data_IF_342525598559
#
_entry.id   IF_342525598559
#
_cell.length_a   1.000
_cell.length_b   1.000
_cell.length_c   1.000
_cell.angle_alpha   90.00
_cell.angle_beta   90.00
_cell.angle_gamma   90.00
#
_symmetry.space_group_name_H-M   'P 1'
#
loop_
_entity.id
_entity.type
_entity.pdbx_description
1 polymer ?
#
# COMPACT_ATOMS: atom_id res chain seq x y z
N UNK A 1 15.38 -15.77 -16.79
CA UNK A 1 16.45 -15.37 -15.64
C UNK A 1 15.50 -15.53 -14.19
N UNK A 2 16.13 -15.88 -13.47
CA UNK A 2 14.82 -16.50 -12.32
C UNK A 2 15.64 -15.01 -11.31
N UNK A 3 14.32 -14.64 -11.23
CA UNK A 3 14.41 -13.08 -10.19
C UNK A 3 14.23 -13.77 -8.53
N UNK A 4 15.48 -13.42 -7.85
CA UNK A 4 15.04 -13.26 -6.62
C UNK A 4 13.85 -13.21 -6.31
N UNK A 5 13.43 -13.85 -5.54
CA UNK A 5 11.58 -13.65 -4.42
C UNK A 5 12.34 -12.25 -4.22
N UNK A 6 12.08 -11.31 -3.80
CA UNK A 6 11.75 -9.57 -3.11
C UNK A 6 11.19 -10.18 -1.72
N UNK A 7 11.76 -10.85 -0.49
CA UNK A 7 10.48 -10.97 0.71
C UNK A 7 10.37 -9.66 0.97
N UNK A 8 9.02 -9.39 1.71
CA UNK A 8 8.53 -7.86 2.57
C UNK A 8 9.04 -8.66 4.35
N UNK A 9 9.01 -7.65 4.63
CA UNK A 9 9.72 -8.32 5.82
C UNK A 9 8.40 -8.84 7.13
N UNK A 10 8.07 -9.81 7.08
CA UNK A 10 6.89 -10.70 7.98
C UNK A 10 5.95 -11.47 7.05
N UNK A 11 6.49 -11.50 5.25
CA UNK A 11 5.82 -12.45 4.81
C UNK A 11 6.27 -13.44 4.14
N UNK A 12 8.16 -13.14 4.54
CA UNK A 12 8.89 -14.05 3.96
C UNK A 12 8.79 -15.59 4.23
N UNK A 13 8.81 -16.18 2.98
CA UNK A 13 8.64 -17.24 2.72
C UNK A 13 7.27 -18.19 3.20
N UNK A 14 5.74 -17.39 3.19
CA UNK A 14 4.73 -18.42 3.11
C UNK A 14 4.55 -18.71 2.03
N UNK A 15 4.67 -18.35 1.05
CA UNK A 15 4.38 -18.43 -0.57
C UNK A 15 5.38 -18.83 -1.23
N UNK A 16 6.09 -19.61 -0.98
CA UNK A 16 8.18 -19.72 -1.57
C UNK A 16 7.98 -20.06 -2.89
N UNK A 17 8.62 -19.48 -3.71
CA UNK A 17 8.14 -19.27 -5.48
C UNK A 17 7.11 -19.09 -6.27
N UNK A 18 5.75 -18.74 -5.55
CA UNK A 18 4.48 -18.27 -6.09
C UNK A 18 4.90 -16.46 -7.06
N UNK A 19 4.79 -16.64 -8.00
CA UNK A 19 4.07 -15.42 -8.75
C UNK A 19 3.31 -15.57 -9.29
N UNK A 20 2.26 -14.70 -9.04
CA UNK A 20 0.84 -14.42 -9.44
C UNK A 20 0.61 -14.46 -10.88
N UNK A 21 1.61 -13.58 -11.92
CA UNK A 21 2.01 -13.24 -12.91
C UNK A 21 1.95 -14.78 -13.99
N UNK A 22 2.36 -16.30 -13.16
CA UNK A 22 2.13 -16.94 -14.15
C UNK A 22 0.63 -17.76 -14.38
N UNK A 23 0.10 -16.98 -13.79
CA UNK A 23 -1.28 -17.41 -13.80
C UNK A 23 -1.89 -16.59 -15.23
N UNK A 24 -1.05 -15.44 -15.90
CA UNK A 24 -1.51 -14.81 -17.49
C UNK A 24 -2.21 -16.08 -17.96
N UNK A 25 -1.10 -16.87 -18.86
CA UNK A 25 -1.90 -17.79 -20.26
C UNK A 25 -3.28 -18.59 -19.42
N UNK A 26 -3.57 -18.55 -17.97
CA UNK A 26 -4.98 -19.38 -17.57
C UNK A 26 -5.62 -17.69 -17.62
N UNK A 27 -5.87 -16.86 -17.73
CA UNK A 27 -6.81 -15.69 -17.78
C UNK A 27 -7.54 -15.71 -19.34
N UNK A 28 -8.69 -14.69 -19.68
CA UNK A 28 -8.89 -14.43 -20.60
C UNK A 28 -8.17 -12.80 -21.32
N UNK A 29 -7.90 -12.74 -22.35
CA UNK A 29 -7.45 -11.68 -22.54
C UNK A 29 -7.69 -10.40 -21.78
N UNK A 30 -8.72 -9.98 -21.97
CA UNK A 30 -9.21 -8.58 -20.87
C UNK A 30 -9.09 -8.97 -19.65
N UNK A 31 -9.04 -10.08 -18.86
CA UNK A 31 -8.33 -10.17 -17.70
C UNK A 31 -6.81 -9.87 -17.88
N UNK A 32 -6.24 -10.54 -18.33
CA UNK A 32 -4.87 -10.29 -18.50
C UNK A 32 -4.61 -9.12 -18.78
N UNK A 33 -5.02 -8.48 -19.32
CA UNK A 33 -4.30 -7.11 -20.11
C UNK A 33 -4.67 -6.15 -18.63
N UNK A 34 -5.71 -6.24 -18.07
CA UNK A 34 -6.43 -5.43 -16.74
C UNK A 34 -5.30 -5.65 -15.74
N UNK A 35 -4.45 -6.75 -15.35
CA UNK A 35 -3.77 -6.89 -14.44
C UNK A 35 -2.59 -6.80 -14.79
N UNK A 36 -1.59 -6.89 -16.18
CA UNK A 36 -0.59 -6.61 -16.63
C UNK A 36 -0.52 -5.23 -16.75
N UNK A 37 -1.61 -4.09 -16.79
CA UNK A 37 -1.64 -2.88 -17.06
C UNK A 37 -1.34 -2.57 -15.50
N UNK A 38 -1.23 -3.29 -14.15
CA UNK A 38 -1.20 -2.22 -12.98
C UNK A 38 0.44 -2.93 -12.53
N UNK A 39 1.17 -3.66 -13.87
CA UNK A 39 2.43 -3.48 -13.69
C UNK A 39 3.51 -2.38 -14.29
N UNK A 40 2.43 -1.72 -14.94
CA UNK A 40 3.14 -0.15 -15.56
C UNK A 40 2.98 0.75 -14.95
N UNK A 41 4.27 1.16 -14.08
CA UNK A 41 4.17 2.67 -13.78
C UNK A 41 4.25 3.76 -14.06
N UNK A 42 3.57 4.72 -14.15
CA UNK A 42 3.75 6.29 -14.48
C UNK A 42 5.09 6.54 -13.54
N UNK A 43 6.03 7.11 -14.44
CA UNK A 43 7.24 7.51 -14.33
C UNK A 43 7.02 8.88 -13.60
N UNK A 44 6.33 9.79 -13.98
CA UNK A 44 6.01 11.15 -13.88
C UNK A 44 5.13 11.22 -12.74
N UNK A 45 5.82 11.85 -11.85
CA UNK A 45 5.00 13.04 -10.84
C UNK A 45 3.82 13.77 -11.51
N UNK A 46 2.50 14.05 -11.20
CA UNK A 46 1.61 15.11 -12.07
C UNK A 46 1.21 16.22 -10.82
N UNK A 47 0.74 15.40 -9.77
CA UNK A 47 -0.46 15.80 -8.78
C UNK A 47 1.23 16.66 -7.31
N UNK A 48 2.35 15.79 -6.98
CA UNK A 48 2.85 16.58 -6.12
C UNK A 48 3.62 16.97 -6.39
N UNK A 49 4.18 18.34 -5.69
CA UNK A 49 5.70 18.95 -6.06
C UNK A 49 6.52 17.91 -5.66
N UNK A 50 7.79 18.65 -5.43
CA UNK A 50 9.31 17.54 -5.31
C UNK A 50 9.46 18.03 -3.70
N UNK A 51 8.57 18.46 -2.41
CA UNK A 51 8.59 18.94 -1.71
C UNK A 51 7.60 17.75 -1.04
N UNK A 52 6.55 17.85 -1.89
CA UNK A 52 5.58 16.73 -1.23
C UNK A 52 5.40 15.31 -1.37
N UNK A 53 6.34 15.22 -2.43
CA UNK A 53 6.81 13.76 -3.26
C UNK A 53 7.70 12.90 -2.35
N UNK A 54 8.72 14.12 -1.62
CA UNK A 54 9.76 13.27 -0.42
C UNK A 54 8.88 13.04 0.53
N UNK A 55 7.83 13.40 0.92
CA UNK A 55 7.56 13.30 2.12
C UNK A 55 6.40 12.59 1.95
N UNK A 56 5.33 12.24 1.26
CA UNK A 56 4.43 11.33 0.84
C UNK A 56 5.36 9.60 0.62
N UNK A 57 6.52 9.90 -0.41
CA UNK A 57 7.05 9.07 -0.35
C UNK A 57 7.43 8.00 1.27
N UNK A 58 8.44 8.74 1.76
CA UNK A 58 8.44 8.09 3.17
C UNK A 58 7.43 7.91 4.07
N UNK A 59 6.31 8.64 4.14
CA UNK A 59 4.91 8.17 4.62
C UNK A 59 4.45 6.60 3.92
N UNK A 60 3.85 6.75 2.60
CA UNK A 60 4.22 5.35 2.21
C UNK A 60 4.46 4.69 1.96
N UNK A 61 5.91 4.55 1.97
CA UNK A 61 6.65 3.40 2.58
C UNK A 61 6.53 2.75 3.84
N UNK A 62 6.68 3.99 5.06
CA UNK A 62 6.42 3.18 6.10
C UNK A 62 5.36 2.62 6.76
N UNK A 63 3.75 3.06 5.98
CA UNK A 63 2.46 2.52 6.04
C UNK A 63 2.34 1.02 5.48
N UNK A 64 3.22 0.86 4.50
CA UNK A 64 2.86 -0.41 3.52
C UNK A 64 4.39 -1.44 3.71
N UNK A 65 5.33 -1.23 4.91
CA UNK A 65 6.22 -2.01 5.21
C UNK A 65 7.37 -1.95 4.16
N UNK A 66 7.78 -0.95 3.15
CA UNK A 66 8.56 -0.97 1.96
C UNK A 66 9.93 -0.29 2.27
N UNK A 67 10.84 -0.82 2.17
CA UNK A 67 12.49 -0.50 2.16
C UNK A 67 13.13 0.00 0.80
N UNK A 68 12.13 -0.69 0.14
CA UNK A 68 12.22 -0.45 -1.42
C UNK A 68 11.03 0.13 -2.06
N UNK A 69 11.25 0.13 -3.49
CA UNK A 69 10.04 0.27 -4.87
C UNK A 69 9.37 -0.83 -4.82
N UNK A 70 8.98 -2.08 -4.42
CA UNK A 70 8.91 -3.02 -5.11
C UNK A 70 7.66 -2.91 -5.85
N UNK A 71 6.67 -2.32 -4.98
CA UNK A 71 5.41 -1.49 -5.58
C UNK A 71 5.14 -0.22 -5.26
N UNK A 72 5.10 0.72 -6.33
CA UNK A 72 5.38 1.71 -6.87
C UNK A 72 4.15 2.80 -6.57
N UNK A 73 3.81 2.77 -5.18
CA UNK A 73 2.70 3.25 -4.55
C UNK A 73 2.60 4.72 -4.06
N UNK A 74 3.52 5.13 -4.37
CA UNK A 74 3.42 6.38 -5.01
C UNK A 74 2.88 7.17 -5.98
N UNK A 75 3.36 6.35 -6.56
CA UNK A 75 3.22 6.77 -8.47
C UNK A 75 1.73 6.49 -8.73
N UNK A 76 1.33 5.33 -7.80
CA UNK A 76 0.20 5.01 -8.51
C UNK A 76 -1.06 6.45 -7.61
N UNK A 77 -0.50 5.92 -6.20
CA UNK A 77 -1.21 7.41 -5.62
C UNK A 77 -1.31 8.71 -6.67
N UNK A 78 -0.29 8.82 -6.82
CA UNK A 78 -0.09 10.57 -7.75
C UNK A 78 -0.95 10.29 -8.70
N UNK A 79 -0.73 9.73 -9.64
CA UNK A 79 -1.45 9.33 -10.73
C UNK A 79 -3.18 9.23 -10.69
N UNK A 80 -3.72 8.53 -9.26
CA UNK A 80 -4.99 8.61 -8.98
C UNK A 80 -5.23 10.41 -8.45
N UNK A 81 -4.98 11.11 -7.40
CA UNK A 81 -4.91 12.23 -7.46
C UNK A 81 -4.96 13.22 -8.61
N UNK A 82 -3.82 12.98 -9.58
CA UNK A 82 -4.11 13.96 -10.94
C UNK A 82 -5.23 13.63 -11.90
N UNK A 83 -5.94 12.53 -11.62
CA UNK A 83 -6.81 11.90 -12.67
C UNK A 83 -8.05 12.71 -11.88
N UNK A 84 -8.05 12.87 -10.37
CA UNK A 84 -9.53 12.98 -10.16
C UNK A 84 -9.98 11.92 -9.48
N UNK A 85 -9.68 11.01 -9.60
CA UNK A 85 -10.35 9.31 -8.55
C UNK A 85 -10.24 9.08 -7.64
N UNK A 86 -11.42 9.08 -7.12
CA UNK A 86 -11.53 9.06 -5.63
C UNK A 86 -12.35 7.55 -5.55
N UNK A 87 -12.68 7.20 -4.14
CA UNK A 87 -13.86 6.18 -3.97
C UNK A 87 -15.05 6.81 -4.25
N UNK A 88 -15.56 7.83 -4.29
CA UNK A 88 -17.14 7.73 -4.17
C UNK A 88 -17.58 8.38 -3.03
N UNK A 89 -16.70 8.23 -2.03
CA UNK A 89 -17.44 9.09 -1.13
C UNK A 89 -15.84 9.87 -0.18
N UNK A 90 -16.26 10.37 1.01
CA UNK A 90 -15.13 11.09 1.66
C UNK A 90 -16.09 11.41 3.18
N UNK A 91 -15.48 11.45 4.40
CA UNK A 91 -15.34 12.41 5.34
C UNK A 91 -15.77 13.66 5.37
N UNK A 92 -17.13 14.32 6.14
CA UNK A 92 -17.95 15.19 5.68
C UNK A 92 -17.15 16.53 6.21
N UNK A 93 -16.47 16.45 7.21
CA UNK A 93 -15.43 17.11 8.45
C UNK A 93 -13.75 16.92 7.66
N UNK A 94 -13.65 16.05 6.38
CA UNK A 94 -12.55 16.58 5.91
C UNK A 94 -12.35 17.25 4.36
N UNK A 95 -11.67 18.18 3.91
CA UNK A 95 -11.22 18.13 2.91
C UNK A 95 -11.44 16.80 1.79
N UNK A 96 -11.83 17.81 0.29
CA UNK A 96 -11.27 16.92 -0.98
C UNK A 96 -9.98 16.20 -0.84
N UNK A 97 -9.77 14.79 -1.21
CA UNK A 97 -8.81 14.07 -1.25
C UNK A 97 -7.72 14.60 -1.31
N UNK A 98 -7.38 15.42 -2.56
CA UNK A 98 -6.38 15.90 -3.20
C UNK A 98 -5.58 17.34 -1.88
N UNK A 99 -6.96 17.81 -2.09
CA UNK A 99 -6.50 18.67 -0.78
C UNK A 99 -6.09 18.49 0.65
N UNK A 100 -6.36 17.78 0.93
CA UNK A 100 -6.68 16.38 2.37
C UNK A 100 -5.18 16.12 2.26
N UNK A 101 -4.54 15.41 1.85
CA UNK A 101 -3.22 15.26 1.27
C UNK A 101 -2.21 16.05 1.06
N UNK A 102 -2.15 17.54 0.50
CA UNK A 102 -1.32 18.66 0.58
C UNK A 102 -1.16 18.87 1.99
N UNK A 103 -2.54 19.38 2.96
CA UNK A 103 -2.31 19.66 3.92
C UNK A 103 -1.88 18.93 5.16
N UNK A 104 -2.30 17.42 4.84
CA UNK A 104 -1.84 16.60 6.03
C UNK A 104 0.03 16.81 5.51
N UNK A 105 0.50 16.27 5.02
CA UNK A 105 1.83 16.09 4.17
C UNK A 105 2.44 17.71 4.47
N UNK A 106 2.14 18.47 4.59
CA UNK A 106 2.49 19.95 5.08
C UNK A 106 2.58 20.06 6.67
N UNK A 107 1.59 19.51 7.61
CA UNK A 107 1.72 19.55 9.23
C UNK A 107 2.03 18.38 9.45
N UNK A 108 2.51 17.00 8.61
CA UNK A 108 3.57 16.39 9.00
C UNK A 108 4.92 16.63 9.27
N UNK A 109 4.76 17.31 7.87
CA UNK A 109 6.84 18.00 7.83
C UNK A 109 7.03 19.21 8.77
N UNK A 110 5.57 19.76 9.11
CA UNK A 110 5.69 20.66 10.51
C UNK A 110 6.23 19.52 11.81
N UNK A 111 5.63 18.60 12.07
CA UNK A 111 5.49 17.88 12.99
C UNK A 111 6.97 17.62 12.92
N UNK A 112 7.44 17.24 12.35
CA UNK A 112 8.90 16.60 11.93
C UNK A 112 9.91 17.58 12.09
N UNK A 113 9.90 18.98 11.35
CA UNK A 113 10.62 19.77 12.17
C UNK A 113 11.13 20.03 13.59
N UNK A 114 9.20 19.94 14.20
CA UNK A 114 9.55 20.59 15.23
C UNK A 114 10.05 19.63 16.30
N UNK A 115 9.84 17.88 15.98
CA UNK A 115 10.70 17.05 16.71
C UNK A 115 11.90 16.84 16.90
N UNK A 116 12.43 16.45 15.26
CA UNK A 116 13.95 16.03 15.09
C UNK A 116 14.74 17.43 14.22
N UNK A 117 14.21 18.51 13.56
CA UNK A 117 14.42 19.60 13.42
C UNK A 117 15.10 19.47 11.75
N UNK A 118 14.68 18.54 10.65
CA UNK A 118 14.39 17.99 9.74
C UNK A 118 13.20 18.12 9.13
N UNK A 119 12.82 17.72 7.49
CA UNK A 119 11.51 17.68 7.23
C UNK A 119 11.13 16.30 7.12
N UNK A 120 9.82 15.62 7.00
CA UNK A 120 9.62 14.19 7.99
C UNK A 120 10.52 13.14 7.02
N UNK A 121 10.55 13.20 5.50
CA UNK A 121 11.76 12.27 4.62
C UNK A 121 13.18 12.00 5.44
N UNK A 122 13.52 13.48 5.79
CA UNK A 122 14.71 13.62 6.05
C UNK A 122 15.22 12.93 7.69
N UNK A 123 13.95 13.07 8.55
CA UNK A 123 13.80 12.63 9.68
C UNK A 123 14.31 11.09 10.26
N UNK A 124 14.93 10.83 11.49
CA UNK A 124 15.62 9.47 11.48
C UNK A 124 14.09 8.64 11.44
N UNK A 125 14.41 7.37 10.91
CA UNK A 125 13.20 6.16 10.92
C UNK A 125 12.37 5.97 12.22
N UNK A 126 13.16 6.09 13.31
CA UNK A 126 12.11 6.00 14.60
C UNK A 126 11.56 7.28 15.02
N UNK A 127 11.96 8.67 14.62
CA UNK A 127 11.21 9.98 14.40
C UNK A 127 9.69 9.68 13.54
N UNK A 128 9.95 9.24 12.15
CA UNK A 128 9.29 9.13 11.75
C UNK A 128 7.81 8.55 12.34
N UNK A 129 8.43 6.92 12.61
CA UNK A 129 7.51 6.08 13.22
C UNK A 129 6.76 6.49 14.40
N UNK A 130 7.29 7.34 15.08
CA UNK A 130 6.93 7.79 16.24
C UNK A 130 6.03 9.40 15.62
N UNK A 131 6.13 10.06 14.84
CA UNK A 131 5.52 10.84 14.63
C UNK A 131 3.90 10.19 13.50
N UNK A 132 3.68 9.26 13.19
CA UNK A 132 2.54 8.07 12.49
C UNK A 132 1.55 7.66 14.05
N UNK A 133 3.00 6.42 15.15
CA UNK A 133 1.94 6.13 15.82
C UNK A 133 1.40 7.28 16.78
N UNK A 134 1.81 8.91 17.20
CA UNK A 134 1.42 9.97 17.39
C UNK A 134 -0.09 10.14 17.00
N UNK A 135 -0.52 10.43 15.66
CA UNK A 135 -1.64 10.59 14.85
C UNK A 135 -2.36 9.16 14.90
N UNK A 136 -1.79 8.05 14.84
CA UNK A 136 -2.92 6.94 15.48
C UNK A 136 -3.30 6.74 16.76
N UNK A 137 -2.50 6.91 17.76
CA UNK A 137 -3.16 7.06 18.51
C UNK A 137 -3.67 7.95 19.51
N UNK A 138 -4.35 9.28 18.42
CA UNK A 138 -5.42 9.94 19.02
C UNK A 138 -6.58 9.75 18.62
N UNK A 139 -6.91 8.67 18.12
CA UNK A 139 -8.09 7.92 17.62
C UNK A 139 -9.19 9.38 17.23
N UNK A 140 -10.05 9.68 18.31
CA UNK A 140 -11.24 10.41 17.85
C UNK A 140 -11.15 11.78 18.28
N UNK A 141 -9.26 11.90 18.70
CA UNK A 141 -9.10 13.39 18.66
C UNK A 141 -8.39 14.49 17.97
N UNK A 142 -8.26 15.66 17.88
CA UNK A 142 -8.11 16.23 16.29
C UNK A 142 -6.28 16.44 16.28
N UNK A 143 -5.90 16.62 15.40
CA UNK A 143 -4.71 16.49 14.83
C UNK A 143 -4.81 17.65 13.73
N UNK A 144 -4.14 18.57 14.19
CA UNK A 144 -4.02 20.83 13.64
C UNK A 144 -5.29 20.60 13.09
N UNK A 145 -6.20 20.25 13.86
CA UNK A 145 -7.67 20.80 13.57
C UNK A 145 -8.19 20.02 12.74
N UNK A 146 -7.91 18.83 12.30
CA UNK A 146 -8.62 17.69 11.64
C UNK A 146 -8.54 16.32 12.46
N UNK A 147 -9.91 15.47 12.55
CA UNK A 147 -9.84 14.03 13.18
C UNK A 147 -9.04 13.32 12.41
N UNK A 148 -7.86 13.06 13.66
CA UNK A 148 -6.64 11.94 13.42
C UNK A 148 -7.49 11.38 12.95
N UNK A 149 -8.60 10.03 13.29
CA UNK A 149 -8.75 8.85 12.53
C UNK A 149 -9.15 9.29 11.02
N UNK A 150 -10.12 10.01 10.93
CA UNK A 150 -9.91 10.40 9.30
C UNK A 150 -9.06 10.81 8.45
N UNK A 151 -8.12 11.14 9.10
CA UNK A 151 -6.10 11.59 8.45
C UNK A 151 -5.93 10.19 8.77
N UNK A 152 -5.78 9.49 9.34
CA UNK A 152 -5.08 8.24 9.15
C UNK A 152 -5.84 7.14 8.64
N UNK A 153 -7.07 6.76 8.09
CA UNK A 153 -8.23 6.99 7.24
C UNK A 153 -7.55 7.05 5.87
N UNK A 154 -7.44 8.67 5.60
CA UNK A 154 -6.99 8.54 4.51
C UNK A 154 -5.97 8.42 3.94
N UNK A 155 -4.55 8.12 5.16
CA UNK A 155 -3.39 7.61 4.45
C UNK A 155 -3.30 6.32 4.22
N UNK A 156 -4.04 5.75 5.20
CA UNK A 156 -4.23 3.99 5.10
C UNK A 156 -5.12 3.52 3.71
N UNK A 157 -6.00 4.00 3.45
CA UNK A 157 -6.69 3.72 2.20
C UNK A 157 -5.98 4.01 1.37
N UNK A 158 -5.39 5.49 0.43
CA UNK A 158 -4.74 5.31 -0.44
C UNK A 158 -3.58 4.45 -0.43
N UNK A 159 -3.05 4.16 0.64
CA UNK A 159 -1.42 3.13 0.85
C UNK A 159 -1.91 1.63 0.48
N UNK A 160 -2.72 1.21 1.25
CA UNK A 160 -3.44 -0.03 0.63
C UNK A 160 -4.17 -0.41 -0.26
N UNK A 161 -4.64 1.08 -0.89
CA UNK A 161 -5.57 0.13 -2.07
C UNK A 161 -3.87 0.64 -3.41
N UNK A 162 -3.46 1.32 -2.92
CA UNK A 162 -2.67 1.00 -4.09
C UNK A 162 -1.63 -0.06 -3.96
N UNK A 163 -0.89 -0.59 -2.63
CA UNK A 163 -0.46 -1.58 -2.49
C UNK A 163 -1.01 -2.84 -3.04
N UNK A 164 -2.12 -3.02 -2.51
CA UNK A 164 -2.74 -4.57 -3.20
C UNK A 164 -3.75 -4.27 -4.05
N UNK A 165 -3.62 -3.52 -4.70
CA UNK A 165 -3.68 -3.50 -6.59
C UNK A 165 -2.84 -3.95 -7.02
N UNK A 166 -1.55 -3.71 -6.89
CA UNK A 166 -0.64 -4.17 -7.82
C UNK A 166 -0.14 -5.96 -7.50
N UNK A 167 0.56 -7.10 -8.94
CA UNK A 167 0.53 -7.96 -8.70
C UNK A 167 1.55 -8.53 -7.86
N UNK A 168 2.82 -8.04 -7.42
CA UNK A 168 3.85 -8.15 -6.47
C UNK A 168 2.89 -8.37 -4.71
N UNK A 169 2.39 -7.44 -4.59
CA UNK A 169 1.45 -7.67 -3.17
C UNK A 169 0.28 -9.20 -3.13
N UNK A 170 0.23 -9.20 -4.15
CA UNK A 170 -0.73 -10.48 -4.52
C UNK A 170 -0.23 -11.95 -4.49
N UNK A 171 1.60 -11.91 -4.92
CA UNK A 171 1.85 -13.00 -4.64
C UNK A 171 2.83 -12.97 -3.05
N UNK A 172 2.92 -11.82 -2.45
CA UNK A 172 3.25 -11.96 -0.80
C UNK A 172 2.31 -12.63 -0.47
N UNK A 173 1.29 -12.43 -0.74
CA UNK A 173 -0.22 -12.90 0.42
C UNK A 173 -0.97 -13.83 -0.54
N UNK A 174 -0.40 -14.68 -1.47
CA UNK A 174 -0.83 -15.84 -1.45
C UNK A 174 -1.61 -15.76 -3.02
N UNK A 175 -2.05 -14.43 -3.27
CA UNK A 175 -3.60 -13.88 -3.92
C UNK A 175 -3.56 -14.80 -5.23
N UNK A 176 -4.38 -15.16 -5.66
CA UNK A 176 -3.75 -15.87 -7.29
C UNK A 176 -3.88 -15.38 -8.48
N UNK A 177 -4.89 -14.30 -7.91
CA UNK A 177 -5.32 -13.37 -8.89
C UNK A 177 -6.66 -13.34 -9.44
N UNK A 178 -7.78 -12.63 -10.48
CA UNK A 178 -9.13 -13.05 -10.63
C UNK A 178 -8.96 -14.51 -11.07
N UNK A 179 -10.09 -15.12 -10.44
CA UNK A 179 -10.55 -16.45 -10.71
C UNK A 179 -10.89 -17.03 -12.08
N UNK A 180 -11.41 -15.64 -12.87
CA UNK A 180 -12.35 -15.63 -14.55
C UNK A 180 -11.08 -15.72 -15.45
N UNK A 181 -10.93 -16.97 -16.46
CA UNK A 181 -12.61 -17.24 -16.73
C UNK A 181 -12.77 -18.87 -15.80
N UNK A 182 -11.65 -19.65 -15.22
CA UNK A 182 -11.57 -20.97 -14.72
C UNK A 182 -12.81 -20.93 -13.15
N UNK A 183 -13.53 -20.05 -12.74
CA UNK A 183 -14.06 -19.97 -11.63
C UNK A 183 -13.48 -20.64 -10.59
N UNK A 184 -14.37 -20.63 -9.85
CA UNK A 184 -14.10 -21.58 -8.11
C UNK A 184 -14.97 -22.97 -8.19
N UNK A 185 -14.39 -24.23 -7.87
CA UNK A 185 -15.05 -25.16 -8.26
C UNK A 185 -14.64 -25.99 -7.25
N UNK A 186 -14.08 -25.88 -5.99
CA UNK A 186 -13.57 -26.91 -5.21
C UNK A 186 -14.52 -26.01 -3.94
N UNK A 187 -15.28 -25.94 -3.20
CA UNK A 187 -16.19 -25.04 -2.55
C UNK A 187 -16.09 -25.92 -0.97
N UNK A 188 -15.00 -26.46 -0.42
CA UNK A 188 -15.06 -26.58 0.72
C UNK A 188 -14.00 -25.79 1.50
N UNK A 189 -15.03 -26.19 2.99
CA UNK A 189 -13.67 -25.35 3.55
C UNK A 189 -12.05 -26.06 3.52
N UNK A 190 -11.16 -25.33 3.86
CA UNK A 190 -9.44 -25.75 3.63
C UNK A 190 -9.25 -26.67 2.11
N UNK A 191 -10.23 -26.00 1.18
CA UNK A 191 -9.53 -26.68 -0.32
C UNK A 191 -9.14 -25.70 -0.91
N UNK A 192 -8.23 -25.98 -1.95
CA UNK A 192 -7.87 -25.29 -3.08
C UNK A 192 -8.00 -25.46 -4.34
N UNK A 193 -8.32 -24.52 -5.20
CA UNK A 193 -8.32 -24.79 -6.52
C UNK A 193 -6.57 -24.69 -6.94
N UNK A 194 -6.41 -25.86 -7.99
CA UNK A 194 -5.37 -25.90 -8.57
C UNK A 194 -3.92 -24.93 -8.85
N UNK A 195 -5.18 -23.81 -8.80
CA UNK A 195 -4.02 -22.39 -9.13
C UNK A 195 -3.72 -21.72 -8.16
N UNK A 196 -4.45 -21.98 -6.73
CA UNK A 196 -4.09 -21.62 -5.94
C UNK A 196 -2.61 -22.31 -5.02
N UNK A 197 -2.65 -21.23 -3.78
CA UNK A 197 -1.13 -21.58 -3.22
C UNK A 197 -1.51 -21.81 -2.08
N UNK A 198 -0.71 -22.93 -1.10
CA UNK A 198 -0.68 -23.33 0.16
C UNK A 198 0.20 -22.58 1.06
N UNK A 199 -0.79 -22.08 1.98
CA UNK A 199 0.61 -21.11 3.10
C UNK A 199 1.55 -22.07 3.32
N UNK A 200 3.20 -21.66 3.66
CA UNK A 200 3.46 -22.79 3.75
C UNK A 200 3.52 -22.59 5.76
N UNK A 201 3.37 -21.74 6.21
CA UNK A 201 3.28 -21.90 7.59
C UNK A 201 1.81 -21.42 8.32
N UNK A 202 0.86 -22.46 8.06
CA UNK A 202 -0.47 -22.03 8.42
C UNK A 202 -0.94 -21.51 9.64
N UNK A 203 -0.30 -22.32 10.89
CA UNK A 203 -0.65 -21.79 12.15
C UNK A 203 0.25 -20.99 12.58
N UNK A 204 1.42 -20.36 11.69
CA UNK A 204 2.16 -19.05 12.48
C UNK A 204 1.24 -17.88 12.39
N UNK A 205 0.79 -16.70 13.57
CA UNK A 205 0.86 -15.55 13.29
C UNK A 205 1.08 -14.58 12.35
N UNK A 206 0.74 -13.97 11.06
CA UNK A 206 1.79 -13.04 10.36
C UNK A 206 1.67 -11.65 11.02
N UNK A 207 1.01 -11.35 11.38
CA UNK A 207 1.39 -10.26 12.51
C UNK A 207 2.05 -10.51 13.86
N UNK A 208 3.43 -11.13 13.70
CA UNK A 208 4.07 -11.82 14.74
C UNK A 208 4.51 -9.61 15.17
N UNK A 209 4.18 -10.13 16.80
CA UNK A 209 4.86 -8.57 17.16
C UNK A 209 6.64 -9.12 17.24
N UNK A 210 7.31 -8.04 16.92
CA UNK A 210 9.03 -8.40 17.02
C UNK A 210 9.37 -8.06 17.72
N UNK A 211 10.31 -9.75 17.87
CA UNK A 211 11.05 -10.24 19.12
C UNK A 211 12.22 -9.20 19.28
#
# INVERSE_FOLDING_TARGET
MSGAARETPGWAGRFPGFDVLDQVPHWDRVTADVVLARTDTPTAMKFFTESEESCARALLNLLTGQDGQAVPVLEMVDARLAAGETDGWRYADMPEDGQAWRNTLALLDADARQLSGTAFADAPPADQAKLLQAVQDLKSAGWHGLPAAHVWSLWTRYACTAFYAHPFAWAEIGFPGPAYPRGYKNTGVGKLEPFEVGDAHPSEDPVREGA
#
